data_IF_556596561208
#
_entry.id   IF_556596561208
#
_cell.length_a   1.000
_cell.length_b   1.000
_cell.length_c   1.000
_cell.angle_alpha   90.00
_cell.angle_beta   90.00
_cell.angle_gamma   90.00
#
_symmetry.space_group_name_H-M   'P 1'
#
loop_
_entity.id
_entity.type
_entity.pdbx_description
1 polymer ?
#
# COMPACT_ATOMS: atom_id res chain seq x y z
N UNK A 1 -24.05 -43.08 -7.51
CA UNK A 1 -23.70 -41.46 -6.46
C UNK A 1 -22.39 -42.04 -5.44
N UNK A 2 -22.16 -43.25 -5.27
CA UNK A 2 -20.66 -43.63 -4.40
C UNK A 2 -19.73 -43.70 -5.64
N UNK A 3 -19.49 -43.89 -6.77
CA UNK A 3 -18.49 -43.59 -7.91
C UNK A 3 -17.97 -42.50 -8.13
N UNK A 4 -18.83 -41.21 -7.72
CA UNK A 4 -18.47 -39.57 -8.35
C UNK A 4 -17.69 -39.49 -6.92
N UNK A 5 -17.93 -39.63 -5.52
CA UNK A 5 -17.46 -39.76 -4.77
C UNK A 5 -15.70 -39.73 -4.37
N UNK A 6 -16.07 -41.55 -4.58
CA UNK A 6 -14.51 -41.91 -4.78
C UNK A 6 -13.68 -41.73 -5.74
N UNK A 7 -14.24 -41.25 -6.95
CA UNK A 7 -13.64 -40.42 -7.61
C UNK A 7 -12.61 -39.07 -7.50
N UNK A 8 -13.38 -38.20 -7.13
CA UNK A 8 -13.26 -37.31 -6.35
C UNK A 8 -12.10 -37.46 -4.98
N UNK A 9 -12.74 -38.01 -4.25
CA UNK A 9 -11.49 -38.61 -2.87
C UNK A 9 -10.20 -39.44 -3.66
N UNK A 10 -10.36 -40.39 -4.41
CA UNK A 10 -8.93 -40.45 -5.22
C UNK A 10 -8.30 -39.16 -5.82
N UNK A 11 -8.70 -38.47 -6.64
CA UNK A 11 -7.45 -37.13 -7.27
C UNK A 11 -7.22 -36.36 -6.43
N UNK A 12 -8.01 -36.00 -5.28
CA UNK A 12 -7.72 -34.80 -4.25
C UNK A 12 -6.62 -35.73 -3.84
N UNK A 13 -6.25 -37.16 -3.20
CA UNK A 13 -5.01 -37.72 -2.71
C UNK A 13 -4.00 -37.71 -3.31
N UNK A 14 -3.98 -38.15 -4.79
CA UNK A 14 -2.97 -38.24 -5.60
C UNK A 14 -2.41 -36.97 -5.61
N UNK A 15 -2.88 -35.99 -6.04
CA UNK A 15 -2.32 -34.45 -5.69
C UNK A 15 -1.43 -34.11 -4.72
N UNK A 16 -1.83 -34.25 -3.77
CA UNK A 16 -1.01 -34.38 -2.10
C UNK A 16 0.20 -35.10 -2.07
N UNK A 17 0.29 -36.28 -3.15
CA UNK A 17 1.89 -36.69 -2.55
C UNK A 17 2.89 -36.32 -4.11
N UNK A 18 2.56 -35.61 -4.58
CA UNK A 18 3.29 -35.79 -6.23
C UNK A 18 4.39 -34.74 -6.03
N UNK A 19 4.37 -33.81 -5.11
CA UNK A 19 5.43 -32.56 -4.87
C UNK A 19 6.44 -32.45 -3.95
N UNK A 20 7.12 -33.52 -4.08
CA UNK A 20 8.39 -33.97 -3.44
C UNK A 20 9.85 -33.73 -3.91
N UNK A 21 9.94 -32.80 -4.79
CA UNK A 21 11.72 -32.74 -5.20
C UNK A 21 12.00 -31.37 -4.70
N UNK A 22 12.88 -31.12 -3.75
CA UNK A 22 13.61 -30.15 -3.67
C UNK A 22 14.91 -30.58 -4.58
N UNK A 23 15.32 -29.09 -5.50
CA UNK A 23 16.43 -29.14 -6.33
C UNK A 23 17.16 -27.54 -6.07
N UNK A 24 18.35 -27.90 -5.72
CA UNK A 24 18.85 -25.86 -5.94
C UNK A 24 18.66 -25.58 -6.79
N UNK A 25 18.83 -23.76 -6.96
CA UNK A 25 18.58 -23.01 -7.97
C UNK A 25 20.02 -23.29 -8.59
N UNK A 26 19.95 -22.96 -10.17
CA UNK A 26 21.24 -22.59 -10.50
C UNK A 26 21.56 -21.03 -10.41
N UNK A 27 22.86 -20.80 -9.76
CA UNK A 27 23.82 -19.83 -9.95
C UNK A 27 23.67 -19.17 -11.05
N UNK A 28 23.97 -17.77 -11.47
CA UNK A 28 24.28 -16.79 -12.11
C UNK A 28 23.04 -15.84 -13.50
N UNK A 29 23.23 -14.86 -12.83
CA UNK A 29 23.99 -13.42 -13.21
C UNK A 29 23.77 -12.18 -13.07
N UNK A 30 24.79 -11.49 -12.58
CA UNK A 30 24.98 -10.66 -12.26
C UNK A 30 24.15 -9.83 -11.34
N UNK A 31 24.65 -10.32 -9.65
CA UNK A 31 23.85 -9.55 -8.98
C UNK A 31 25.05 -9.11 -8.09
N UNK A 32 25.03 -7.87 -7.53
CA UNK A 32 25.69 -7.36 -6.39
C UNK A 32 25.91 -8.56 -4.95
N UNK A 33 26.87 -8.90 -4.74
CA UNK A 33 26.43 -9.96 -3.63
C UNK A 33 25.54 -10.19 -2.78
N UNK A 34 24.86 -10.57 -2.61
CA UNK A 34 23.44 -10.94 -2.23
C UNK A 34 23.82 -11.71 -0.72
N UNK A 35 23.70 -10.20 -0.10
CA UNK A 35 24.71 -10.19 1.28
C UNK A 35 23.21 -11.21 2.17
N UNK A 36 23.77 -12.00 2.52
CA UNK A 36 23.26 -12.84 3.07
C UNK A 36 22.81 -12.57 5.22
N UNK A 37 21.27 -12.84 5.29
CA UNK A 37 21.37 -12.38 6.69
C UNK A 37 22.30 -12.46 7.99
N UNK A 38 23.21 -13.83 7.68
CA UNK A 38 24.07 -14.58 8.20
C UNK A 38 25.45 -14.12 7.68
N UNK A 39 25.21 -13.31 6.48
CA UNK A 39 26.83 -12.68 6.44
C UNK A 39 27.05 -10.84 6.69
N UNK A 40 26.00 -10.64 7.56
CA UNK A 40 25.98 -9.56 8.70
C UNK A 40 27.07 -9.85 9.53
N UNK A 41 28.33 -8.98 9.10
CA UNK A 41 29.89 -8.77 10.08
C UNK A 41 28.81 -8.55 11.40
N UNK A 42 29.26 -9.70 12.29
CA UNK A 42 29.07 -9.40 13.97
C UNK A 42 29.14 -7.56 14.21
N UNK A 43 27.53 -7.11 14.38
CA UNK A 43 28.20 -5.71 15.00
C UNK A 43 29.49 -5.22 15.51
N UNK A 44 30.51 -5.01 15.47
CA UNK A 44 31.63 -4.68 16.32
C UNK A 44 30.84 -3.70 17.15
N UNK A 45 30.25 -3.80 18.16
CA UNK A 45 29.98 -2.80 19.06
C UNK A 45 31.54 -2.09 19.61
N UNK A 46 32.27 -1.90 19.07
CA UNK A 46 33.53 -1.01 19.25
C UNK A 46 32.61 0.13 19.65
N UNK A 47 32.51 0.30 21.07
CA UNK A 47 32.10 1.52 21.61
C UNK A 47 33.08 3.08 21.31
N UNK A 48 32.63 3.30 19.57
CA UNK A 48 32.80 4.55 19.30
C UNK A 48 30.97 5.69 19.09
N UNK A 49 31.55 6.76 19.96
CA UNK A 49 30.21 7.20 19.80
C UNK A 49 29.67 7.94 18.79
N UNK A 50 28.82 7.37 17.72
CA UNK A 50 28.63 7.33 16.49
C UNK A 50 28.40 9.15 17.11
N UNK A 51 28.59 10.10 16.51
CA UNK A 51 27.40 11.14 16.49
C UNK A 51 25.94 11.27 16.08
N UNK A 52 25.49 10.80 16.39
CA UNK A 52 24.33 10.95 15.87
C UNK A 52 23.63 12.69 15.81
N UNK A 53 23.09 12.64 14.44
CA UNK A 53 22.24 13.94 14.21
C UNK A 53 20.64 13.32 15.12
N UNK A 54 20.46 14.75 15.85
CA UNK A 54 19.45 14.45 16.07
C UNK A 54 17.92 15.20 15.65
N UNK A 55 16.67 14.44 15.80
CA UNK A 55 15.82 14.62 15.49
C UNK A 55 15.16 15.90 16.06
N UNK A 56 15.76 17.00 16.40
CA UNK A 56 14.81 17.88 17.06
C UNK A 56 15.55 18.72 17.84
N UNK A 57 17.10 18.63 18.92
CA UNK A 57 17.68 19.22 19.26
C UNK A 57 19.22 19.26 19.69
N UNK A 58 19.99 19.97 19.22
CA UNK A 58 21.62 19.61 19.14
C UNK A 58 21.91 20.65 20.26
N UNK A 59 23.04 19.83 20.76
CA UNK A 59 23.78 20.44 22.23
C UNK A 59 24.99 20.96 21.96
N UNK A 60 25.23 22.56 22.07
CA UNK A 60 27.01 22.87 21.83
C UNK A 60 27.52 22.61 23.13
N UNK A 61 28.45 22.03 23.24
CA UNK A 61 29.03 22.27 24.71
C UNK A 61 29.95 23.13 24.72
N UNK A 62 30.44 23.49 23.91
CA UNK A 62 31.59 25.29 24.09
C UNK A 62 30.94 26.25 24.41
N UNK A 63 29.77 26.28 23.79
CA UNK A 63 28.75 27.90 24.03
C UNK A 63 27.91 27.43 24.82
N UNK A 64 27.41 26.32 25.61
CA UNK A 64 26.40 26.19 26.58
C UNK A 64 25.15 25.84 26.12
N UNK A 65 25.19 26.14 24.89
CA UNK A 65 23.68 26.68 24.09
C UNK A 65 23.26 25.20 23.46
N UNK A 66 22.06 25.35 23.03
CA UNK A 66 21.12 24.55 22.45
C UNK A 66 20.75 24.54 21.02
N UNK A 67 20.69 24.24 20.13
CA UNK A 67 20.06 24.39 18.93
C UNK A 67 18.98 23.07 19.01
N UNK A 68 17.39 24.14 18.48
CA UNK A 68 16.08 23.22 18.34
C UNK A 68 15.65 23.31 16.99
N UNK A 69 15.21 22.62 16.51
CA UNK A 69 14.31 22.49 15.76
C UNK A 69 12.46 22.92 16.05
N UNK A 70 12.22 24.18 15.40
CA UNK A 70 10.98 24.63 15.00
C UNK A 70 10.22 24.28 13.96
N UNK A 71 9.67 23.15 14.50
CA UNK A 71 8.45 22.37 13.43
C UNK A 71 7.56 22.96 13.02
N UNK A 72 6.99 24.12 13.83
CA UNK A 72 5.88 24.68 13.42
C UNK A 72 6.30 26.29 12.30
N UNK A 73 7.50 26.67 13.07
CA UNK A 73 7.84 27.83 12.32
C UNK A 73 8.53 27.39 11.08
N UNK A 74 8.93 26.42 10.91
CA UNK A 74 9.77 25.41 10.33
C UNK A 74 11.15 26.76 10.15
N UNK A 75 11.63 26.77 11.50
CA UNK A 75 12.92 27.63 11.81
C UNK A 75 13.59 27.00 13.18
N UNK A 76 14.84 27.21 12.92
CA UNK A 76 15.79 26.87 14.18
C UNK A 76 16.40 28.16 15.12
N UNK A 77 16.16 27.91 16.07
CA UNK A 77 15.92 28.31 17.31
C UNK A 77 17.72 27.93 18.03
N UNK A 78 18.20 29.02 18.25
CA UNK A 78 19.37 29.08 19.20
C UNK A 78 19.15 29.62 20.68
N UNK A 79 19.52 28.71 21.36
CA UNK A 79 19.12 29.33 22.97
C UNK A 79 20.90 29.18 23.44
N UNK A 80 20.75 30.05 24.41
CA UNK A 80 21.90 29.75 24.89
C UNK A 80 21.83 29.92 26.64
N UNK A 81 22.25 29.34 27.16
CA UNK A 81 22.22 29.35 28.96
C UNK A 81 22.91 30.46 29.49
N UNK A 82 21.76 31.67 30.13
CA UNK A 82 22.43 32.38 30.81
C UNK A 82 21.92 32.33 32.33
N UNK A 83 23.32 31.50 33.20
CA UNK A 83 22.93 31.13 34.17
C UNK A 83 21.71 30.07 34.20
N UNK A 84 21.07 30.38 35.21
CA UNK A 84 19.43 29.41 35.54
C UNK A 84 18.27 29.72 33.84
N UNK A 85 18.50 30.68 33.21
CA UNK A 85 17.54 30.35 32.57
C UNK A 85 18.45 30.39 30.95
N UNK A 86 17.32 29.74 29.88
CA UNK A 86 17.63 30.19 28.63
C UNK A 86 17.20 31.30 27.75
N UNK A 87 18.52 31.64 26.97
CA UNK A 87 17.60 32.99 26.34
C UNK A 87 17.98 32.92 25.10
N UNK A 88 16.62 32.85 24.14
CA UNK A 88 16.79 33.03 22.33
C UNK A 88 17.67 33.59 21.89
N UNK A 89 19.56 33.34 21.55
CA UNK A 89 19.73 34.52 20.59
C UNK A 89 19.00 34.33 19.08
N UNK A 90 18.78 33.85 18.74
CA UNK A 90 18.09 33.95 16.96
C UNK A 90 17.36 32.54 16.94
N UNK A 91 16.36 33.26 15.75
CA UNK A 91 15.41 32.78 14.67
C UNK A 91 15.67 32.20 13.25
N UNK A 92 16.23 31.42 13.00
CA UNK A 92 16.24 31.08 11.31
C UNK A 92 15.84 30.50 11.04
N UNK A 93 14.91 30.99 9.95
CA UNK A 93 14.09 30.57 9.13
C UNK A 93 14.57 29.47 8.05
N UNK A 94 14.03 28.12 7.84
CA UNK A 94 14.78 27.37 6.98
C UNK A 94 14.95 27.72 5.29
N UNK A 95 13.72 28.55 5.24
CA UNK A 95 13.55 28.40 3.86
C UNK A 95 14.74 30.02 3.17
N UNK A 96 15.21 30.64 4.50
CA UNK A 96 15.81 31.74 4.15
C UNK A 96 17.36 31.38 4.41
N UNK A 97 17.08 30.70 5.14
CA UNK A 97 18.77 29.99 4.99
C UNK A 97 19.45 29.29 3.68
N UNK A 98 18.40 28.55 3.02
CA UNK A 98 18.24 28.77 1.64
C UNK A 98 18.59 29.19 0.83
N UNK A 99 18.10 30.23 0.67
CA UNK A 99 17.76 31.43 -0.51
C UNK A 99 16.35 31.07 -0.98
N UNK A 100 15.65 30.31 -0.55
CA UNK A 100 14.45 29.97 -1.58
C UNK A 100 12.88 30.64 -0.69
N UNK A 101 12.20 31.13 -1.63
CA UNK A 101 11.10 31.81 -1.48
C UNK A 101 9.92 31.11 -2.03
N UNK A 102 9.80 30.01 -2.51
CA UNK A 102 8.74 29.05 -3.03
C UNK A 102 8.05 28.65 -2.29
N UNK A 103 6.90 29.49 -2.31
CA UNK A 103 5.50 29.11 -1.26
C UNK A 103 5.13 27.92 -1.52
N UNK A 104 5.07 27.36 -2.64
CA UNK A 104 4.60 25.77 -2.76
C UNK A 104 5.43 24.47 -2.68
N UNK A 105 6.95 25.17 -1.98
CA UNK A 105 7.26 24.22 -1.78
C UNK A 105 8.05 24.23 -0.53
N UNK A 106 7.45 24.34 0.63
CA UNK A 106 7.96 24.71 2.03
C UNK A 106 9.14 23.39 2.68
N UNK A 107 10.20 24.31 2.79
CA UNK A 107 11.17 23.00 3.22
C UNK A 107 11.20 22.48 4.82
N UNK A 108 11.13 21.92 5.18
CA UNK A 108 11.09 21.66 6.53
C UNK A 108 12.43 21.00 7.19
N UNK A 109 13.14 21.88 8.45
CA UNK A 109 13.96 21.10 9.00
C UNK A 109 13.53 19.55 9.45
N UNK A 110 14.56 19.12 9.30
CA UNK A 110 14.46 17.75 9.93
C UNK A 110 15.27 16.88 10.76
N UNK A 111 17.05 16.97 10.69
CA UNK A 111 17.31 16.52 11.72
C UNK A 111 18.66 17.58 11.91
N UNK A 112 19.30 17.96 12.63
CA UNK A 112 20.69 18.92 13.45
C UNK A 112 21.84 18.00 13.74
N UNK A 113 22.97 18.42 13.32
CA UNK A 113 24.31 18.13 13.79
C UNK A 113 25.46 18.90 14.19
N UNK A 114 26.09 18.59 14.62
CA UNK A 114 27.48 19.17 15.16
C UNK A 114 28.35 18.98 13.82
N UNK A 115 29.61 19.66 13.42
CA UNK A 115 30.34 19.21 12.85
C UNK A 115 31.87 20.31 12.75
N UNK A 116 32.59 20.35 13.71
CA UNK A 116 33.42 20.82 14.12
C UNK A 116 32.48 22.21 14.62
N UNK A 117 33.27 23.43 13.85
CA UNK A 117 32.66 25.03 14.04
C UNK A 117 31.35 25.36 13.31
N UNK A 118 30.97 24.40 12.59
CA UNK A 118 29.47 24.17 11.70
C UNK A 118 28.50 23.50 12.11
N UNK A 119 27.27 24.02 12.05
CA UNK A 119 26.18 23.25 12.32
C UNK A 119 25.71 22.49 10.97
N UNK A 120 25.47 21.16 10.73
CA UNK A 120 24.85 20.61 9.82
C UNK A 120 23.29 20.33 9.89
N UNK A 121 22.49 21.02 8.78
CA UNK A 121 21.06 21.50 9.05
C UNK A 121 21.22 20.09 7.81
N UNK A 122 19.54 19.27 7.89
CA UNK A 122 18.83 18.56 6.89
C UNK A 122 18.09 19.41 6.85
N UNK A 123 17.51 19.12 5.70
CA UNK A 123 15.86 19.86 5.35
C UNK A 123 15.22 19.24 4.86
N UNK A 124 13.96 18.87 4.35
CA UNK A 124 13.37 18.54 3.25
C UNK A 124 12.00 18.61 2.78
N UNK A 125 11.45 19.06 1.69
CA UNK A 125 10.32 19.25 1.10
C UNK A 125 9.15 18.14 1.34
N UNK A 126 8.27 18.24 1.38
CA UNK A 126 7.26 17.17 0.93
C UNK A 126 7.11 16.41 -0.38
N UNK A 127 8.06 17.01 -1.32
CA UNK A 127 7.63 16.69 -2.89
C UNK A 127 9.16 16.23 -3.44
N UNK A 128 9.68 15.51 -2.70
CA UNK A 128 10.91 14.44 -2.77
C UNK A 128 12.34 15.62 -3.18
N UNK A 129 12.54 16.86 -2.73
CA UNK A 129 13.88 17.25 -2.58
C UNK A 129 14.16 17.78 -0.75
N UNK A 130 15.13 17.15 -0.80
CA UNK A 130 16.00 17.20 0.05
C UNK A 130 17.35 18.25 -0.06
N UNK A 131 18.07 18.78 0.94
CA UNK A 131 18.79 19.76 1.19
C UNK A 131 19.70 19.36 2.82
N UNK A 132 21.02 19.04 2.31
CA UNK A 132 21.49 19.31 3.45
C UNK A 132 22.73 20.92 3.22
N UNK A 133 22.92 21.66 4.92
CA UNK A 133 23.33 22.64 4.55
C UNK A 133 24.22 22.69 5.94
N UNK A 134 25.07 23.51 5.72
CA UNK A 134 26.39 23.72 6.35
C UNK A 134 26.66 25.00 7.15
N UNK A 135 25.92 25.45 8.51
CA UNK A 135 25.92 26.94 8.77
C UNK A 135 27.03 27.03 9.85
N UNK A 136 27.40 28.00 9.19
CA UNK A 136 29.12 28.44 10.65
C UNK A 136 28.65 28.77 11.80
N UNK A 137 28.39 28.22 12.89
CA UNK A 137 28.35 28.85 13.91
C UNK A 137 29.20 30.13 14.39
N UNK A 138 28.63 31.53 13.77
CA UNK A 138 29.71 32.89 13.98
C UNK A 138 28.52 33.64 15.33
N UNK A 139 28.97 33.45 16.87
CA UNK A 139 28.50 34.31 17.67
C UNK A 139 28.25 35.56 17.45
N UNK A 140 29.73 36.04 17.17
CA UNK A 140 30.36 37.42 16.96
C UNK A 140 29.70 38.35 16.44
N UNK A 141 28.08 38.48 15.60
CA UNK A 141 27.68 39.04 14.61
C UNK A 141 26.23 38.91 14.92
N UNK A 142 25.86 40.20 15.87
CA UNK A 142 24.34 40.67 16.20
C UNK A 142 23.08 41.09 15.35
N UNK A 143 23.31 40.57 14.16
CA UNK A 143 22.40 41.04 13.03
C UNK A 143 22.94 40.64 12.19
N UNK A 144 23.73 39.71 11.10
CA UNK A 144 23.94 39.36 9.99
C UNK A 144 23.50 37.98 9.94
N UNK A 145 22.18 38.20 8.86
CA UNK A 145 21.53 36.56 8.12
C UNK A 145 22.51 35.61 8.11
N UNK A 146 22.24 34.33 8.70
CA UNK A 146 23.09 33.53 8.75
C UNK A 146 22.92 32.85 7.03
N UNK A 147 24.17 33.27 6.18
CA UNK A 147 23.93 32.48 5.39
C UNK A 147 24.82 30.82 5.39
N UNK A 148 24.61 29.95 4.82
CA UNK A 148 25.66 28.62 4.91
C UNK A 148 26.90 28.40 3.57
N UNK A 149 27.35 28.24 4.75
CA UNK A 149 28.85 27.90 4.31
C UNK A 149 28.89 27.13 2.74
N UNK A 150 28.20 25.90 2.99
CA UNK A 150 27.67 24.81 2.08
C UNK A 150 26.62 24.05 1.65
N UNK A 151 26.49 24.22 0.87
CA UNK A 151 24.66 23.48 0.31
C UNK A 151 24.66 22.92 -0.45
N UNK A 152 24.05 21.31 0.10
CA UNK A 152 23.79 20.33 -1.66
C UNK A 152 22.38 19.90 -1.16
N UNK A 153 22.08 19.64 -2.71
CA UNK A 153 20.06 19.28 -2.75
C UNK A 153 21.00 17.86 -2.95
N UNK A 154 19.44 16.93 -3.16
CA UNK A 154 18.78 15.97 -3.41
C UNK A 154 17.39 16.08 -4.23
N UNK A 155 17.52 15.08 -4.83
CA UNK A 155 16.26 14.41 -5.38
C UNK A 155 15.72 13.21 -4.62
N UNK A 156 14.97 13.51 -3.12
CA UNK A 156 14.58 12.73 -2.77
C UNK A 156 14.36 12.87 -1.35
N UNK A 157 13.09 12.45 -0.54
CA UNK A 157 13.58 12.69 0.65
C UNK A 157 13.82 12.81 1.48
N UNK A 158 14.87 13.45 2.91
CA UNK A 158 15.75 12.74 3.82
C UNK A 158 14.91 12.91 5.19
N UNK A 159 15.63 12.10 6.06
CA UNK A 159 14.72 12.12 7.21
C UNK A 159 15.96 12.57 8.22
N UNK A 160 17.14 11.76 7.69
CA UNK A 160 18.05 11.53 9.14
C UNK A 160 19.78 11.33 7.96
N UNK A 161 20.47 12.09 8.91
CA UNK A 161 22.12 11.89 8.06
C UNK A 161 22.72 11.30 9.39
N UNK A 162 24.44 10.87 9.15
CA UNK A 162 25.15 10.48 10.34
C UNK A 162 26.85 11.09 9.58
N UNK A 163 27.00 11.49 10.80
CA UNK A 163 28.41 12.46 10.44
C UNK A 163 28.89 11.13 10.70
N UNK A 164 30.34 10.89 10.13
CA UNK A 164 32.11 10.04 9.23
C UNK A 164 32.75 10.81 10.03
N UNK A 165 33.14 11.55 11.15
CA UNK A 165 34.38 12.14 10.93
C UNK A 165 35.48 11.66 10.91
N UNK A 166 35.72 10.38 10.61
CA UNK A 166 37.32 9.55 10.59
C UNK A 166 37.06 9.49 8.86
N UNK A 167 36.18 9.35 8.35
CA UNK A 167 35.91 9.22 6.94
C UNK A 167 35.97 10.33 6.32
N UNK A 168 35.88 11.58 6.78
CA UNK A 168 34.95 12.96 6.31
C UNK A 168 34.05 12.87 4.88
N UNK A 169 32.88 11.82 5.74
CA UNK A 169 31.46 11.82 5.27
C UNK A 169 30.49 11.86 5.83
N UNK A 170 29.68 12.88 5.57
CA UNK A 170 28.36 12.82 5.67
C UNK A 170 26.96 11.72 4.90
N UNK A 171 27.11 11.08 5.53
CA UNK A 171 25.61 9.74 5.31
C UNK A 171 24.50 10.37 5.33
N UNK A 172 23.65 10.57 4.20
CA UNK A 172 21.81 11.28 4.19
C UNK A 172 21.39 9.88 3.75
N UNK A 173 20.42 9.50 4.65
CA UNK A 173 19.28 8.86 4.55
C UNK A 173 18.14 9.43 4.16
N UNK A 174 17.42 8.93 3.38
CA UNK A 174 16.30 9.13 2.31
C UNK A 174 15.15 8.34 1.86
N UNK A 175 14.02 8.54 1.79
CA UNK A 175 12.79 7.61 1.04
C UNK A 175 12.30 7.98 -0.68
N UNK A 176 12.13 7.25 -1.16
CA UNK A 176 11.65 7.58 -2.88
C UNK A 176 10.71 6.82 -2.84
N UNK A 177 9.83 6.97 -3.69
CA UNK A 177 8.71 6.26 -4.10
C UNK A 177 9.11 4.97 -4.40
N UNK A 178 10.23 4.38 -4.96
CA UNK A 178 10.76 3.00 -5.28
C UNK A 178 11.16 2.60 -4.31
N UNK A 179 11.72 3.29 -3.26
CA UNK A 179 12.84 2.21 -1.94
C UNK A 179 13.17 3.67 -1.01
N UNK A 180 14.69 2.97 -1.21
CA UNK A 180 15.28 4.18 0.20
C UNK A 180 16.85 4.42 -0.66
N UNK A 181 17.18 5.84 -0.60
CA UNK A 181 18.58 6.37 -1.18
C UNK A 181 19.31 6.80 -0.26
N UNK A 182 20.39 6.71 -0.11
CA UNK A 182 21.33 6.12 0.49
C UNK A 182 22.52 7.35 0.11
N UNK A 183 22.86 8.70 0.57
CA UNK A 183 23.82 9.77 -0.32
C UNK A 183 25.48 10.02 1.09
N UNK A 184 26.21 9.70 0.30
CA UNK A 184 27.62 9.89 0.86
C UNK A 184 28.01 11.03 0.08
N UNK A 185 28.24 11.76 1.50
CA UNK A 185 28.66 13.50 0.80
C UNK A 185 29.95 13.73 1.45
N UNK A 186 31.06 13.93 0.55
CA UNK A 186 32.27 14.48 1.35
C UNK A 186 32.31 15.49 1.38
N UNK A 187 32.96 15.70 2.67
CA UNK A 187 33.39 17.40 3.00
C UNK A 187 34.61 17.66 2.98
N UNK A 188 35.23 18.93 2.52
CA UNK A 188 36.45 19.38 2.43
C UNK A 188 36.62 19.90 4.23
N UNK A 189 37.99 20.02 4.81
CA UNK A 189 38.59 20.67 5.79
C UNK A 189 38.00 21.92 6.33
N UNK A 190 37.90 22.32 5.02
CA UNK A 190 37.22 23.90 5.58
C UNK A 190 36.03 24.10 5.32
N UNK A 191 35.43 22.62 5.32
CA UNK A 191 33.76 23.21 5.44
C UNK A 191 33.20 24.01 4.48
N UNK A 192 33.97 24.17 3.53
CA UNK A 192 33.43 25.53 2.62
C UNK A 192 32.61 24.91 1.13
N UNK A 193 33.25 23.34 0.76
CA UNK A 193 32.08 22.68 -0.22
C UNK A 193 31.64 21.16 0.21
N UNK A 194 30.60 21.03 -0.30
CA UNK A 194 29.88 19.71 0.18
C UNK A 194 29.93 19.53 -1.27
N UNK A 195 30.38 17.85 -1.27
CA UNK A 195 30.19 17.06 -2.83
C UNK A 195 29.27 16.14 -2.67
N UNK A 196 28.69 15.18 -3.80
CA UNK A 196 28.31 14.06 -3.72
C UNK A 196 29.57 12.94 -4.08
N UNK A 197 30.05 12.27 -3.09
CA UNK A 197 30.98 10.99 -3.24
C UNK A 197 30.40 9.83 -4.13
N UNK A 198 29.09 9.17 -3.23
CA UNK A 198 28.63 8.31 -4.06
C UNK A 198 27.16 8.46 -3.41
N UNK A 199 26.15 7.03 -4.82
CA UNK A 199 25.01 6.80 -4.12
C UNK A 199 24.69 6.08 -4.26
N UNK A 200 23.53 5.07 -3.02
CA UNK A 200 22.93 4.10 -3.42
C UNK A 200 21.87 4.41 -3.49
N UNK A 201 21.20 2.95 -4.06
CA UNK A 201 19.29 2.77 -4.31
C UNK A 201 18.91 1.50 -3.98
N UNK A 202 18.61 1.42 -2.61
CA UNK A 202 17.80 -0.19 -2.27
C UNK A 202 16.35 0.55 -2.58
N UNK A 203 16.29 -0.74 -3.75
CA UNK A 203 15.01 -1.09 -4.37
C UNK A 203 13.67 -1.84 -3.36
N UNK A 204 12.94 -1.40 -2.70
CA UNK A 204 12.14 -2.41 -2.19
C UNK A 204 10.85 -2.98 -2.87
N UNK A 205 11.35 -4.45 -2.52
CA UNK A 205 10.71 -5.71 -3.48
C UNK A 205 9.56 -5.19 -3.25
N UNK A 206 8.68 -5.30 -4.87
CA UNK A 206 7.00 -5.29 -4.47
C UNK A 206 6.87 -6.78 -4.32
N UNK A 207 5.06 -6.76 -3.85
CA UNK A 207 4.70 -8.03 -3.50
C UNK A 207 4.75 -8.94 -4.70
N UNK A 208 4.53 -8.87 -5.85
CA UNK A 208 4.94 -9.66 -6.64
C UNK A 208 6.57 -10.42 -7.47
N UNK A 209 7.49 -9.30 -7.00
CA UNK A 209 8.82 -9.68 -7.07
C UNK A 209 9.08 -10.74 -5.75
N UNK A 210 8.57 -10.57 -4.25
CA UNK A 210 8.59 -11.27 -3.03
C UNK A 210 8.06 -12.96 -3.33
N UNK A 211 6.62 -12.83 -4.30
CA UNK A 211 6.18 -13.68 -4.57
C UNK A 211 6.93 -14.80 -5.26
N UNK A 212 7.53 -13.83 -6.75
CA UNK A 212 8.21 -14.22 -7.76
C UNK A 212 9.96 -15.18 -7.37
N UNK A 213 10.41 -14.32 -6.41
CA UNK A 213 11.40 -15.10 -5.41
C UNK A 213 10.85 -16.31 -4.94
N UNK A 214 10.15 -16.54 -4.29
CA UNK A 214 9.55 -17.46 -3.28
C UNK A 214 9.11 -18.73 -3.87
N UNK A 215 8.42 -18.39 -4.89
CA UNK A 215 8.10 -19.42 -6.30
C UNK A 215 8.32 -18.97 -7.81
N UNK A 216 9.38 -19.29 -8.16
CA UNK A 216 9.89 -18.99 -9.30
C UNK A 216 9.37 -19.70 -10.49
N UNK A 217 8.56 -20.48 -10.31
CA UNK A 217 8.25 -21.92 -11.09
C UNK A 217 6.57 -21.00 -11.34
N UNK A 218 6.11 -20.23 -10.19
CA UNK A 218 4.37 -19.90 -10.21
C UNK A 218 3.61 -21.16 -10.07
N UNK A 219 4.23 -22.52 -9.60
CA UNK A 219 3.17 -23.61 -9.23
C UNK A 219 2.61 -23.64 -7.95
N UNK A 220 3.25 -23.03 -7.30
CA UNK A 220 2.70 -22.69 -5.92
C UNK A 220 1.39 -22.04 -6.12
N UNK A 221 1.35 -21.04 -6.38
CA UNK A 221 0.46 -19.81 -6.68
C UNK A 221 -0.77 -20.81 -7.88
N UNK A 222 -0.14 -21.33 -8.46
CA UNK A 222 -1.22 -21.50 -9.37
C UNK A 222 -2.06 -22.99 -8.62
N UNK A 223 -1.36 -24.29 -7.92
CA UNK A 223 -2.55 -25.09 -7.00
C UNK A 223 -3.14 -24.07 -5.71
N UNK A 224 -2.97 -22.96 -4.89
CA UNK A 224 -3.70 -22.32 -4.50
C UNK A 224 -4.75 -21.77 -4.75
N UNK A 225 -4.32 -21.01 -6.66
CA UNK A 225 -5.30 -20.72 -6.98
C UNK A 225 -6.63 -21.59 -6.79
N UNK A 226 -6.49 -22.79 -7.75
CA UNK A 226 -7.26 -24.06 -8.10
C UNK A 226 -7.83 -24.93 -7.12
N UNK A 227 -7.38 -24.72 -6.02
CA UNK A 227 -7.81 -25.01 -4.60
C UNK A 227 -9.10 -24.62 -4.27
N UNK A 228 -8.84 -23.03 -3.83
CA UNK A 228 -10.08 -22.37 -3.75
C UNK A 228 -11.16 -22.29 -4.41
N UNK A 229 -10.81 -21.67 -5.81
CA UNK A 229 -11.82 -22.05 -6.24
C UNK A 229 -12.83 -23.82 -6.32
N UNK A 230 -12.02 -24.60 -6.12
CA UNK A 230 -12.75 -26.11 -5.59
C UNK A 230 -13.12 -26.27 -4.21
N UNK A 231 -13.17 -25.45 -3.51
CA UNK A 231 -13.41 -25.15 -2.48
C UNK A 231 -15.10 -24.27 -2.17
N UNK A 232 -14.80 -23.45 -2.93
CA UNK A 232 -15.55 -22.51 -2.88
C UNK A 232 -17.07 -22.84 -3.72
N UNK A 233 -16.34 -23.97 -4.61
CA UNK A 233 -17.52 -24.68 -5.49
C UNK A 233 -17.82 -25.83 -4.83
N UNK A 234 -17.55 -26.56 -3.88
CA UNK A 234 -17.60 -27.35 -2.78
C UNK A 234 -18.83 -26.80 -2.00
N UNK A 235 -18.31 -25.28 -0.96
CA UNK A 235 -19.42 -24.98 -0.39
C UNK A 235 -20.42 -24.56 -0.32
N UNK A 236 -20.40 -23.93 -2.03
CA UNK A 236 -21.62 -23.79 -2.29
C UNK A 236 -22.93 -24.90 -2.57
N UNK A 237 -22.26 -25.91 -3.33
CA UNK A 237 -22.88 -27.21 -3.04
C UNK A 237 -23.67 -28.08 -2.23
N UNK A 238 -22.82 -27.97 -0.70
CA UNK A 238 -22.97 -28.89 0.59
C UNK A 238 -24.11 -27.58 0.94
N UNK A 239 -24.16 -26.04 1.15
CA UNK A 239 -25.12 -25.56 1.34
C UNK A 239 -26.43 -25.52 0.78
N UNK A 240 -26.58 -26.03 -0.61
CA UNK A 240 -28.00 -26.10 -1.56
C UNK A 240 -28.31 -27.83 -0.50
N UNK A 241 -27.43 -28.59 -0.66
CA UNK A 241 -27.78 -29.72 -0.35
C UNK A 241 -28.45 -29.70 1.06
N UNK A 242 -27.90 -29.20 1.88
CA UNK A 242 -28.02 -28.73 3.42
C UNK A 242 -30.03 -28.33 3.51
N UNK A 243 -30.39 -27.53 2.55
CA UNK A 243 -31.29 -26.56 2.22
C UNK A 243 -32.42 -28.12 1.69
N UNK A 244 -31.67 -28.30 0.69
CA UNK A 244 -32.96 -29.74 -0.07
C UNK A 244 -33.03 -30.63 1.00
N UNK A 245 -32.35 -31.18 2.11
CA UNK A 245 -32.43 -31.87 2.74
C UNK A 245 -33.57 -31.50 3.66
N UNK A 246 -33.62 -30.70 4.43
CA UNK A 246 -33.98 -29.75 5.47
C UNK A 246 -35.61 -30.13 5.05
N UNK A 247 -35.83 -29.53 3.99
CA UNK A 247 -37.31 -28.92 3.14
C UNK A 247 -37.84 -30.92 3.39
N UNK A 248 -37.03 -31.98 2.69
CA UNK A 248 -37.69 -32.82 2.14
C UNK A 248 -38.47 -33.55 3.65
N UNK A 249 -37.54 -33.25 4.59
CA UNK A 249 -37.72 -33.89 5.94
C UNK A 249 -38.93 -33.28 6.80
N UNK A 250 -39.25 -32.36 6.41
CA UNK A 250 -40.03 -31.12 7.09
C UNK A 250 -41.43 -31.97 6.64
N UNK A 251 -41.20 -31.91 5.29
CA UNK A 251 -42.66 -32.17 4.32
C UNK A 251 -42.80 -34.12 4.30
N UNK A 252 -41.72 -34.86 4.61
CA UNK A 252 -41.92 -36.06 4.76
C UNK A 252 -42.60 -36.05 6.18
N UNK A 253 -42.25 -35.42 7.27
CA UNK A 253 -42.86 -34.90 8.83
C UNK A 253 -44.62 -35.04 8.56
N UNK A 254 -45.08 -33.73 7.83
CA UNK A 254 -46.05 -33.31 7.74
C UNK A 254 -46.99 -34.21 6.83
N UNK A 255 -46.36 -35.16 5.99
CA UNK A 255 -47.30 -36.36 5.48
C UNK A 255 -47.80 -37.16 6.24
N UNK A 256 -46.78 -37.53 7.18
CA UNK A 256 -46.68 -38.99 8.17
C UNK A 256 -47.70 -38.01 9.22
N UNK A 257 -48.12 -36.88 9.94
CA UNK A 257 -48.61 -36.97 10.70
C UNK A 257 -50.30 -36.56 10.11
N UNK A 258 -50.63 -36.37 9.00
CA UNK A 258 -52.20 -35.93 8.46
C UNK A 258 -52.42 -37.87 7.87
N UNK A 259 -51.34 -38.62 8.15
CA UNK A 259 -52.08 -39.98 7.68
C UNK A 259 -52.65 -41.04 9.24
N UNK A 260 -52.36 -40.20 9.76
CA UNK A 260 -52.34 -40.56 11.48
C UNK A 260 -53.50 -40.40 11.87
N UNK A 261 -54.34 -39.53 11.53
CA UNK A 261 -56.12 -38.89 12.06
C UNK A 261 -57.17 -38.35 11.23
N UNK A 262 -56.54 -39.93 9.83
CA UNK A 262 -58.09 -40.18 9.45
C UNK A 262 -57.97 -41.81 8.83
N UNK A 263 -58.60 -42.65 9.36
CA UNK A 263 -58.43 -44.00 9.48
C UNK A 263 -59.44 -44.22 7.74
N UNK A 264 -58.46 -43.57 6.54
CA UNK A 264 -59.31 -44.52 5.79
C UNK A 264 -58.32 -44.81 4.81
N UNK A 265 -58.39 -46.02 4.25
CA UNK A 265 -57.62 -47.12 3.68
C UNK A 265 -57.67 -46.60 2.11
N UNK A 266 -56.79 -45.22 2.31
CA UNK A 266 -56.29 -45.00 0.60
C UNK A 266 -55.81 -44.95 -0.32
N UNK A 267 -55.94 -46.68 -0.99
CA UNK A 267 -55.20 -46.52 -2.32
C UNK A 267 -54.71 -45.61 -3.09
N UNK A 268 -53.68 -44.82 -2.19
CA UNK A 268 -52.91 -44.17 -3.54
C UNK A 268 -51.37 -44.75 -4.16
N UNK A 269 -51.99 -45.00 -4.80
CA UNK A 269 -50.86 -45.49 -5.77
C UNK A 269 -49.76 -44.32 -6.03
N UNK A 270 -48.89 -44.70 -5.40
CA UNK A 270 -47.84 -43.77 -5.10
C UNK A 270 -46.85 -43.41 -6.37
N UNK A 271 -47.53 -43.81 -7.72
CA UNK A 271 -46.92 -43.40 -9.08
C UNK A 271 -47.51 -42.06 -9.62
N UNK A 272 -47.92 -41.20 -9.52
CA UNK A 272 -49.07 -40.06 -10.33
C UNK A 272 -48.34 -38.93 -9.59
N UNK A 273 -46.81 -38.47 -9.10
CA UNK A 273 -46.43 -37.02 -9.33
C UNK A 273 -46.04 -36.40 -10.71
N UNK A 274 -45.13 -37.08 -11.38
CA UNK A 274 -44.47 -36.22 -12.58
C UNK A 274 -45.91 -36.44 -13.50
N UNK A 275 -46.88 -37.34 -14.11
CA UNK A 275 -47.92 -37.42 -14.30
C UNK A 275 -49.26 -36.13 -14.74
N UNK A 276 -49.36 -35.96 -12.67
CA UNK A 276 -50.42 -35.01 -12.48
C UNK A 276 -49.40 -33.52 -12.50
N UNK A 277 -48.22 -33.51 -12.44
CA UNK A 277 -47.52 -32.40 -12.81
C UNK A 277 -47.20 -31.96 -14.56
N UNK A 278 -47.29 -32.86 -15.44
CA UNK A 278 -47.53 -32.60 -16.50
C UNK A 278 -49.32 -32.44 -16.94
N UNK A 279 -49.72 -32.89 -16.67
CA UNK A 279 -51.01 -32.42 -16.57
C UNK A 279 -51.80 -31.34 -16.20
N UNK A 280 -51.05 -30.63 -15.06
CA UNK A 280 -51.65 -29.40 -14.57
C UNK A 280 -50.08 -28.33 -15.71
N UNK A 281 -49.35 -28.59 -16.03
CA UNK A 281 -48.42 -27.66 -16.79
C UNK A 281 -49.21 -27.65 -18.42
N UNK A 282 -49.84 -28.78 -18.22
CA UNK A 282 -50.55 -29.11 -19.98
C UNK A 282 -51.95 -28.09 -19.70
N UNK A 283 -52.59 -28.08 -18.78
CA UNK A 283 -53.35 -26.99 -18.28
C UNK A 283 -53.58 -25.64 -18.21
N UNK A 284 -52.02 -25.19 -17.33
CA UNK A 284 -51.69 -23.75 -17.63
C UNK A 284 -50.97 -23.22 -18.65
N UNK A 285 -50.33 -24.30 -19.79
CA UNK A 285 -49.99 -24.13 -21.21
C UNK A 285 -51.30 -23.47 -22.04
N UNK A 286 -52.29 -24.44 -22.36
CA UNK A 286 -53.90 -24.39 -22.76
C UNK A 286 -54.36 -22.90 -22.58
N UNK A 287 -54.44 -23.27 -21.15
CA UNK A 287 -55.12 -21.55 -20.72
C UNK A 287 -54.41 -20.09 -20.70
N UNK A 288 -53.28 -20.45 -20.97
CA UNK A 288 -52.38 -19.03 -21.19
C UNK A 288 -52.24 -19.09 -22.49
N UNK A 289 -52.48 -19.40 -23.94
CA UNK A 289 -52.36 -19.86 -25.01
C UNK A 289 -53.79 -19.52 -25.75
N UNK A 290 -54.96 -19.22 -24.94
CA UNK A 290 -56.13 -18.91 -24.80
C UNK A 290 -56.22 -17.68 -24.44
N UNK A 291 -55.55 -16.80 -23.60
CA UNK A 291 -55.85 -15.43 -22.97
C UNK A 291 -54.70 -14.66 -23.72
N UNK A 292 -53.68 -15.40 -24.60
CA UNK A 292 -53.09 -13.96 -25.88
C UNK A 292 -54.36 -13.42 -26.42
N UNK A 293 -55.14 -12.05 -26.12
CA UNK A 293 -55.32 -11.53 -27.02
C UNK A 293 -54.87 -11.41 -28.27
N UNK A 294 -56.24 -12.18 -29.70
CA UNK A 294 -56.12 -11.90 -30.77
C UNK A 294 -55.40 -10.64 -30.77
N UNK A 295 -54.14 -9.81 -30.76
CA UNK A 295 -53.69 -8.86 -30.95
C UNK A 295 -54.02 -8.53 -32.70
N UNK A 296 -55.24 -7.20 -33.44
CA UNK A 296 -55.45 -6.95 -34.25
C UNK A 296 -54.02 -6.14 -34.86
N UNK A 297 -53.78 -6.85 -36.14
CA UNK A 297 -52.35 -6.64 -36.75
C UNK A 297 -52.43 -5.31 -37.46
N UNK A 298 -53.32 -3.91 -37.05
CA UNK A 298 -52.83 -2.42 -37.04
C UNK A 298 -52.08 -1.68 -36.18
N UNK A 299 -51.08 -1.95 -36.06
CA UNK A 299 -50.39 -1.31 -35.65
C UNK A 299 -50.57 0.18 -35.81
N UNK A 300 -51.05 1.39 -35.25
CA UNK A 300 -50.94 2.63 -35.37
C UNK A 300 -50.38 3.07 -34.15
N UNK A 301 -48.85 3.11 -35.37
CA UNK A 301 -48.21 4.47 -34.33
C UNK A 301 -48.00 5.36 -34.60
N UNK A 302 -48.27 6.42 -33.56
CA UNK A 302 -48.70 7.82 -33.42
C UNK A 302 -47.15 8.36 -33.03
N UNK A 303 -46.23 8.84 -34.24
CA UNK A 303 -45.17 9.60 -34.39
C UNK A 303 -45.13 10.55 -33.29
N UNK A 304 -44.62 10.24 -31.75
CA UNK A 304 -44.49 11.94 -31.26
C UNK A 304 -43.06 11.51 -31.27
N UNK A 305 -42.83 12.84 -32.57
CA UNK A 305 -41.21 13.21 -32.70
C UNK A 305 -40.55 13.61 -31.45
N UNK A 306 -39.96 12.83 -30.48
CA UNK A 306 -39.46 12.94 -29.51
C UNK A 306 -38.21 12.74 -30.44
N UNK A 307 -37.19 14.08 -30.36
CA UNK A 307 -35.93 14.09 -30.98
C UNK A 307 -35.19 13.07 -30.14
N UNK A 308 -35.15 12.87 -29.06
CA UNK A 308 -33.99 12.49 -28.05
C UNK A 308 -34.58 11.02 -27.07
N UNK A 309 -33.98 10.38 -27.02
CA UNK A 309 -35.08 9.05 -25.76
C UNK A 309 -33.85 9.29 -24.52
N UNK A 310 -34.12 8.62 -23.67
CA UNK A 310 -33.84 9.56 -22.04
C UNK A 310 -32.43 7.84 -21.80
N UNK A 311 -32.18 6.91 -22.76
CA UNK A 311 -31.27 6.36 -22.31
C UNK A 311 -30.43 7.03 -23.05
N UNK A 312 -30.42 8.06 -23.72
CA UNK A 312 -28.76 8.76 -24.17
C UNK A 312 -28.90 10.00 -24.31
N UNK A 313 -29.42 10.39 -23.12
CA UNK A 313 -29.03 11.69 -22.52
C UNK A 313 -27.89 12.10 -22.40
N UNK A 314 -26.39 12.55 -23.11
CA UNK A 314 -25.44 12.42 -22.30
C UNK A 314 -25.22 13.74 -21.58
N UNK A 315 -26.49 14.54 -21.73
CA UNK A 315 -26.28 16.41 -21.72
C UNK A 315 -26.63 16.63 -19.67
N UNK A 316 -26.75 15.03 -19.16
CA UNK A 316 -27.05 14.52 -17.61
C UNK A 316 -25.33 14.50 -17.00
N UNK A 317 -24.36 13.81 -17.96
CA UNK A 317 -23.33 13.78 -17.54
C UNK A 317 -22.03 14.86 -18.02
N UNK A 318 -22.88 16.05 -18.37
CA UNK A 318 -21.98 17.13 -18.83
C UNK A 318 -21.84 18.08 -17.96
N UNK A 319 -20.29 18.51 -17.35
CA UNK A 319 -20.23 19.40 -15.60
C UNK A 319 -20.60 20.91 -16.04
N UNK A 320 -21.95 21.00 -15.48
CA UNK A 320 -22.25 22.31 -15.57
C UNK A 320 -20.96 23.93 -15.55
N UNK A 321 -19.65 23.44 -14.71
CA UNK A 321 -18.93 24.80 -14.53
C UNK A 321 -17.81 24.62 -15.20
N UNK A 322 -17.65 24.18 -16.31
CA UNK A 322 -16.77 24.58 -17.41
C UNK A 322 -17.09 25.51 -18.60
N UNK A 323 -18.12 26.39 -18.64
CA UNK A 323 -18.81 27.48 -19.30
C UNK A 323 -18.50 28.95 -19.42
N UNK A 324 -17.74 29.11 -17.84
CA UNK A 324 -17.28 31.19 -17.67
C UNK A 324 -16.10 31.02 -17.73
N UNK A 325 -15.39 30.96 -19.23
CA UNK A 325 -14.41 31.47 -19.57
C UNK A 325 -14.93 32.04 -21.13
N UNK A 326 -16.02 33.14 -20.99
CA UNK A 326 -15.49 34.76 -22.16
C UNK A 326 -16.27 35.83 -21.75
#
# INVERSE_FOLDING_TARGET
MSILLKSISVCLLTLFMGVAQAQPGPQGAGVCPDMHPDDMMPLCWDEQPLEFASAGACYIPWLDGVVLIDSVECSINFLVREGDTMRCCGTYVTDNILGRHDLPKIVRPKSLGILGDCIVLLASSAGDSAFLALLPLNVDKEKSEMKPCAVIGFNSSAYAFQILPDSKEILVMGKNALGYDIYYVSFDDDMATLTLSSKCHYHVPRQAERIQSSDPSGVGLTVVAVVVVFLLLACICFIMKGFASSATKVQNRSGKQSAASTGVAATATANSTEEVYAAIAAAIYTYNEELHDEENTVITIQKVERSWTPWNAKFYNMNKYFNNRR
#
